data_IF_816969477833
#
_entry.id   IF_816969477833
#
_cell.length_a   1.000
_cell.length_b   1.000
_cell.length_c   1.000
_cell.angle_alpha   90.00
_cell.angle_beta   90.00
_cell.angle_gamma   90.00
#
_symmetry.space_group_name_H-M   'P 1'
#
loop_
_entity.id
_entity.type
_entity.pdbx_description
1 polymer ?
#
# COMPACT_ATOMS: atom_id res chain seq x y z
N UNK A 1 23.98 -0.68 3.32
CA UNK A 1 23.77 1.16 3.02
C UNK A 1 23.22 1.27 4.83
N UNK A 2 24.91 2.54 5.46
CA UNK A 2 24.37 2.99 6.50
C UNK A 2 23.19 4.05 6.72
N UNK A 3 22.45 4.26 8.19
CA UNK A 3 21.41 5.41 8.21
C UNK A 3 21.64 6.39 7.79
N UNK A 4 22.72 6.98 8.07
CA UNK A 4 23.09 8.66 7.05
C UNK A 4 23.07 8.82 5.71
N UNK A 5 23.04 7.52 5.17
CA UNK A 5 23.07 7.70 3.46
C UNK A 5 21.21 7.53 3.42
N UNK A 6 20.97 6.19 3.75
CA UNK A 6 19.74 6.32 3.74
C UNK A 6 18.35 7.18 3.87
N UNK A 7 19.05 7.92 5.11
CA UNK A 7 18.59 9.20 5.56
C UNK A 7 18.60 10.44 4.49
N UNK A 8 19.71 10.75 3.68
CA UNK A 8 19.87 11.51 2.81
C UNK A 8 19.26 10.93 1.49
N UNK A 9 19.28 9.99 0.92
CA UNK A 9 18.56 9.51 -0.28
C UNK A 9 17.17 9.65 -0.17
N UNK A 10 16.58 9.66 1.50
CA UNK A 10 15.27 9.79 1.35
C UNK A 10 14.95 11.43 1.20
N UNK A 11 15.49 11.91 1.74
CA UNK A 11 15.12 13.83 2.27
C UNK A 11 15.47 13.95 0.23
N UNK A 12 15.98 13.21 -0.51
CA UNK A 12 16.15 13.38 -1.60
C UNK A 12 15.24 13.17 -2.50
N UNK A 13 14.51 12.14 -2.27
CA UNK A 13 12.96 11.52 -2.53
C UNK A 13 12.04 12.57 -1.93
N UNK A 14 12.18 13.27 -1.09
CA UNK A 14 10.90 14.36 -0.76
C UNK A 14 11.24 15.45 -1.32
N UNK A 15 12.72 16.01 -1.66
CA UNK A 15 12.49 17.00 -2.46
C UNK A 15 11.72 16.49 -4.10
N UNK A 16 12.53 15.74 -4.91
CA UNK A 16 11.47 15.27 -6.08
C UNK A 16 10.25 15.18 -6.02
N UNK A 17 9.59 14.84 -4.67
CA UNK A 17 7.87 14.54 -4.54
C UNK A 17 7.30 16.37 -4.23
N UNK A 18 8.08 17.34 -4.09
CA UNK A 18 8.13 18.91 -3.79
C UNK A 18 7.60 18.70 -2.10
N UNK A 19 7.95 17.98 -1.22
CA UNK A 19 7.83 17.46 -0.29
C UNK A 19 8.97 18.49 0.82
N UNK A 20 8.92 18.76 2.08
CA UNK A 20 10.13 19.59 2.27
C UNK A 20 11.04 18.24 3.24
N UNK A 21 12.05 18.21 2.91
CA UNK A 21 12.70 17.36 3.28
C UNK A 21 13.66 17.50 4.57
N UNK A 22 13.31 18.49 5.60
CA UNK A 22 13.39 18.23 6.84
C UNK A 22 12.69 17.47 7.67
N UNK A 23 11.28 17.04 7.25
CA UNK A 23 10.60 16.22 7.81
C UNK A 23 11.12 14.70 7.80
N UNK A 24 12.03 14.65 6.97
CA UNK A 24 12.57 13.23 6.46
C UNK A 24 12.91 12.71 7.72
N UNK A 25 12.43 11.22 8.11
CA UNK A 25 12.48 10.55 9.42
C UNK A 25 12.28 8.88 8.55
N UNK A 26 13.28 8.40 9.44
CA UNK A 26 13.38 7.19 9.05
C UNK A 26 12.60 6.09 9.65
N UNK A 27 11.46 4.97 9.44
CA UNK A 27 11.11 4.44 11.00
C UNK A 27 12.06 3.53 11.32
N UNK A 28 11.47 3.23 12.25
CA UNK A 28 11.67 1.89 13.33
C UNK A 28 11.38 0.52 12.75
N UNK A 29 11.94 0.14 12.47
CA UNK A 29 11.98 -1.38 11.67
C UNK A 29 11.74 -2.49 13.11
N UNK A 30 10.58 -3.32 12.68
CA UNK A 30 9.90 -4.24 13.64
C UNK A 30 9.44 -5.38 12.86
N UNK A 31 9.66 -6.62 14.10
CA UNK A 31 8.94 -7.50 13.52
C UNK A 31 7.65 -7.96 14.80
N UNK A 32 6.99 -8.93 14.57
CA UNK A 32 5.73 -9.61 15.53
C UNK A 32 5.64 -10.94 14.42
N UNK A 33 4.79 -11.87 15.45
CA UNK A 33 4.72 -13.25 15.29
C UNK A 33 2.49 -12.68 15.33
N UNK A 34 1.79 -13.52 14.32
CA UNK A 34 0.50 -13.37 14.16
C UNK A 34 -0.20 -14.18 13.71
N UNK A 35 -0.64 -15.14 14.24
CA UNK A 35 -0.65 -16.76 14.48
C UNK A 35 0.63 -17.57 14.10
N UNK A 36 0.76 -17.85 13.55
CA UNK A 36 2.02 -18.80 12.82
C UNK A 36 3.05 -18.32 11.67
N UNK A 37 2.76 -16.94 11.52
CA UNK A 37 3.46 -16.25 10.63
C UNK A 37 4.10 -15.14 11.14
N UNK A 38 5.69 -14.79 10.80
CA UNK A 38 6.70 -13.59 11.27
C UNK A 38 5.95 -12.52 10.20
N UNK A 39 5.45 -11.64 10.78
CA UNK A 39 5.39 -10.10 10.00
C UNK A 39 6.63 -8.71 10.00
N UNK A 40 6.81 -8.35 9.53
CA UNK A 40 7.35 -7.43 9.06
C UNK A 40 6.80 -6.45 9.11
N UNK A 41 6.83 -4.71 10.02
CA UNK A 41 6.23 -3.61 9.88
C UNK A 41 7.35 -2.18 10.20
N UNK A 42 6.77 -1.47 9.73
CA UNK A 42 7.33 0.22 9.84
C UNK A 42 6.71 0.80 10.87
N UNK A 43 7.44 1.45 12.09
CA UNK A 43 6.83 2.30 12.49
C UNK A 43 7.42 3.52 13.00
N UNK A 44 6.69 4.61 12.18
CA UNK A 44 6.92 6.46 12.65
C UNK A 44 6.01 6.67 13.75
N UNK A 45 7.12 6.59 14.71
CA UNK A 45 6.53 7.07 16.25
C UNK A 45 5.95 8.55 15.89
N UNK A 46 4.79 8.34 16.40
CA UNK A 46 3.87 9.71 15.89
C UNK A 46 4.16 10.81 17.47
N UNK A 47 3.44 11.99 17.51
CA UNK A 47 3.15 12.46 19.04
C UNK A 47 2.17 11.84 20.19
N UNK A 48 2.94 12.22 21.10
CA UNK A 48 2.07 11.32 22.53
C UNK A 48 1.03 10.65 22.05
N UNK A 49 0.89 10.10 23.68
CA UNK A 49 0.26 8.13 23.34
C UNK A 49 -1.43 8.33 23.10
N UNK A 50 -1.75 9.31 22.34
CA UNK A 50 -3.67 8.80 22.05
C UNK A 50 -3.35 9.93 20.31
N UNK A 51 -2.31 9.48 19.98
CA UNK A 51 -2.54 10.02 18.18
C UNK A 51 -3.41 9.22 17.74
N UNK A 52 -4.13 9.41 16.78
CA UNK A 52 -5.16 8.38 15.52
C UNK A 52 -3.80 7.83 14.85
N UNK A 53 -4.25 6.35 15.12
CA UNK A 53 -3.42 5.45 14.18
C UNK A 53 -3.95 5.28 12.58
N UNK A 54 -2.88 5.28 11.70
CA UNK A 54 -2.92 5.11 10.28
C UNK A 54 -2.21 3.79 9.79
N UNK A 55 -2.78 2.52 9.92
CA UNK A 55 -2.34 1.26 9.09
C UNK A 55 -2.70 1.35 7.36
N UNK A 56 -1.27 1.34 7.26
CA UNK A 56 -0.83 1.65 5.65
C UNK A 56 -0.57 0.01 5.16
N UNK A 57 -1.53 -0.34 4.08
CA UNK A 57 -1.15 -1.64 3.55
C UNK A 57 -1.14 -1.15 1.99
N UNK A 58 0.20 -1.75 1.57
CA UNK A 58 0.90 -1.79 0.19
C UNK A 58 -0.01 -2.69 -0.65
N UNK A 59 0.34 -2.24 -2.08
CA UNK A 59 -0.34 -3.07 -3.33
C UNK A 59 1.06 -4.35 -3.39
N UNK A 60 0.04 -4.97 -3.90
CA UNK A 60 0.85 -6.57 -4.93
C UNK A 60 2.10 -6.08 -5.45
N UNK A 61 3.02 -6.83 -5.02
CA UNK A 61 4.53 -6.42 -5.36
C UNK A 61 5.54 -5.81 -4.63
N UNK A 62 4.89 -4.87 -3.76
CA UNK A 62 5.38 -3.27 -3.36
C UNK A 62 5.69 -4.22 -1.81
N UNK A 63 6.24 -2.92 -1.04
CA UNK A 63 6.48 -3.22 0.76
C UNK A 63 6.01 -2.26 1.30
N UNK A 64 6.08 -1.90 2.40
CA UNK A 64 5.87 -0.92 3.58
C UNK A 64 6.17 0.14 3.34
N UNK A 65 7.76 0.52 3.02
CA UNK A 65 8.89 1.50 1.97
C UNK A 65 7.78 2.47 1.16
N UNK A 66 6.46 2.03 0.45
CA UNK A 66 5.88 2.65 -0.32
C UNK A 66 5.83 3.65 0.46
N UNK A 67 5.48 3.64 1.15
CA UNK A 67 4.21 4.85 2.07
C UNK A 67 5.31 5.52 2.94
N UNK A 68 6.76 5.49 2.68
CA UNK A 68 7.71 6.57 3.45
C UNK A 68 7.40 7.82 3.57
N UNK A 69 7.39 8.38 2.09
CA UNK A 69 6.70 10.29 2.13
C UNK A 69 5.65 10.39 2.56
N UNK A 70 4.81 9.46 2.53
CA UNK A 70 2.91 10.09 2.82
C UNK A 70 3.33 9.78 4.39
N UNK A 71 3.78 8.86 5.19
CA UNK A 71 4.31 8.57 6.53
C UNK A 71 5.10 9.99 7.33
N UNK A 72 6.27 10.16 6.60
CA UNK A 72 6.98 10.81 6.78
C UNK A 72 6.00 12.72 7.64
N UNK A 73 5.05 12.77 6.48
CA UNK A 73 4.35 13.91 6.54
C UNK A 73 3.10 13.96 7.46
N UNK A 74 2.67 12.58 7.98
CA UNK A 74 1.79 12.56 8.53
C UNK A 74 1.95 12.04 10.30
N UNK A 75 3.32 11.85 10.50
CA UNK A 75 3.72 11.34 11.77
C UNK A 75 3.67 12.40 13.17
N UNK A 76 3.59 13.90 12.05
CA UNK A 76 3.77 14.52 13.77
C UNK A 76 1.98 14.65 14.05
N UNK A 77 1.06 14.31 13.29
CA UNK A 77 -0.35 14.21 14.19
C UNK A 77 -1.02 12.85 14.57
N UNK A 78 -0.08 11.87 13.34
CA UNK A 78 -0.77 10.58 13.59
C UNK A 78 0.30 9.51 13.70
N UNK A 79 -0.14 8.08 14.68
CA UNK A 79 0.65 7.32 14.55
C UNK A 79 0.76 6.62 13.42
N UNK A 80 1.80 6.36 12.40
CA UNK A 80 1.91 5.85 10.85
C UNK A 80 2.65 4.41 11.48
N UNK A 81 2.03 3.61 11.11
CA UNK A 81 2.85 1.98 10.97
C UNK A 81 2.23 1.45 9.67
N UNK A 82 3.06 1.07 8.93
CA UNK A 82 2.94 0.35 7.40
C UNK A 82 3.31 -1.12 8.08
N UNK A 83 2.50 -2.15 7.06
CA UNK A 83 2.30 -3.19 7.42
C UNK A 83 3.25 -3.99 6.00
N UNK A 84 4.53 -4.93 6.19
CA UNK A 84 4.87 -6.18 5.11
C UNK A 84 3.78 -6.84 4.97
N UNK A 85 2.70 -6.84 4.19
CA UNK A 85 1.30 -7.76 3.92
C UNK A 85 2.53 -9.38 3.89
N UNK A 86 1.83 -10.73 4.25
CA UNK A 86 2.12 -11.71 4.41
C UNK A 86 2.40 -12.06 2.80
N UNK A 87 3.58 -12.78 2.07
CA UNK A 87 4.49 -13.05 1.19
C UNK A 87 5.13 -11.84 0.93
N UNK A 88 5.00 -10.62 1.12
CA UNK A 88 5.74 -9.46 0.55
C UNK A 88 6.76 -8.72 1.85
N UNK A 89 7.84 -7.84 0.96
CA UNK A 89 8.78 -7.26 1.82
C UNK A 89 9.78 -7.95 3.04
N UNK A 90 9.79 -7.62 4.02
CA UNK A 90 10.53 -8.57 4.87
C UNK A 90 9.65 -9.59 5.55
N UNK A 91 8.14 -9.39 5.50
CA UNK A 91 7.52 -10.53 6.14
C UNK A 91 6.83 -11.74 6.03
N UNK A 92 7.10 -13.01 5.99
CA UNK A 92 7.29 -14.43 5.67
C UNK A 92 6.07 -14.91 4.91
N UNK A 93 6.60 -15.76 3.93
CA UNK A 93 5.80 -16.19 2.55
C UNK A 93 4.83 -17.72 3.38
N UNK A 94 3.87 -17.51 3.20
CA UNK A 94 2.81 -18.66 3.17
C UNK A 94 3.40 -19.73 2.86
N UNK A 95 3.66 -20.23 3.73
CA UNK A 95 4.17 -22.12 3.72
C UNK A 95 3.10 -22.89 2.60
N UNK A 96 1.93 -22.49 2.64
CA UNK A 96 0.72 -23.18 2.04
C UNK A 96 0.11 -22.56 0.87
N UNK A 97 0.78 -21.20 0.63
CA UNK A 97 0.86 -20.49 -0.51
C UNK A 97 -0.73 -20.03 -0.88
N UNK A 98 -0.82 -20.01 0.67
CA UNK A 98 -2.76 -19.13 0.78
C UNK A 98 -2.76 -17.52 0.40
N UNK A 99 -2.70 -16.38 -0.07
CA UNK A 99 -2.46 -15.55 -0.47
C UNK A 99 -4.23 -15.16 -0.37
N UNK A 100 -5.24 -15.50 -0.43
CA UNK A 100 -6.96 -15.67 -0.41
C UNK A 100 -6.70 -13.57 0.36
N UNK A 101 -7.82 -13.08 0.41
CA UNK A 101 -8.10 -12.14 0.71
C UNK A 101 -8.47 -12.50 2.42
N UNK A 102 -9.23 -13.34 2.54
CA UNK A 102 -9.98 -13.73 4.04
C UNK A 102 -8.85 -13.94 4.91
N UNK A 103 -7.60 -14.47 4.30
CA UNK A 103 -6.53 -14.81 4.90
C UNK A 103 -5.49 -13.43 5.51
N UNK A 104 -5.70 -12.60 4.49
CA UNK A 104 -5.20 -10.95 4.84
C UNK A 104 -5.78 -9.92 5.44
N UNK A 105 -6.83 -10.43 5.53
CA UNK A 105 -7.69 -9.74 6.69
C UNK A 105 -7.65 -10.31 8.22
N UNK A 106 -7.24 -12.01 8.29
CA UNK A 106 -6.89 -12.27 9.51
C UNK A 106 -5.75 -11.64 9.87
N UNK A 107 -5.03 -12.05 8.93
CA UNK A 107 -3.46 -10.97 9.73
C UNK A 107 -3.58 -9.57 9.51
N UNK A 108 -4.47 -8.86 9.14
CA UNK A 108 -4.95 -7.21 9.71
C UNK A 108 -5.25 -7.26 11.05
N UNK A 109 -6.36 -8.39 10.97
CA UNK A 109 -7.12 -7.92 12.57
C UNK A 109 -5.96 -8.40 13.29
N UNK A 110 -5.11 -9.89 13.16
CA UNK A 110 -4.08 -10.04 14.45
C UNK A 110 -3.26 -8.96 14.58
N UNK A 111 -2.99 -8.30 13.57
CA UNK A 111 -1.61 -6.66 13.69
C UNK A 111 -2.72 -5.70 14.32
N UNK A 112 -4.05 -5.52 14.17
CA UNK A 112 -4.41 -4.27 14.95
C UNK A 112 -4.55 -4.84 16.19
N UNK A 113 -4.72 -6.35 16.68
CA UNK A 113 -5.19 -6.46 17.82
C UNK A 113 -3.83 -6.73 18.74
N UNK A 114 -2.48 -6.97 18.28
CA UNK A 114 -1.40 -7.05 18.93
C UNK A 114 -0.96 -5.61 19.10
N UNK A 115 -0.97 -4.59 18.25
CA UNK A 115 -0.25 -3.28 18.47
C UNK A 115 -1.22 -2.61 18.93
N UNK A 116 -2.96 -3.06 19.23
CA UNK A 116 -3.60 -1.99 20.27
C UNK A 116 -3.95 -0.72 19.25
N UNK A 117 -4.11 -0.77 18.09
CA UNK A 117 -4.65 -0.08 17.60
C UNK A 117 -6.24 0.68 17.26
N UNK A 118 -6.31 1.57 18.21
CA UNK A 118 -8.37 1.65 18.65
C UNK A 118 -8.66 2.69 17.49
N UNK A 119 -9.87 2.28 16.91
CA UNK A 119 -10.36 2.73 16.00
C UNK A 119 -9.40 2.84 14.46
N UNK A 120 -8.27 2.77 14.22
CA UNK A 120 -7.47 2.73 13.13
C UNK A 120 -7.76 3.67 11.69
N UNK A 121 -7.23 4.61 11.20
CA UNK A 121 -7.67 4.66 9.51
C UNK A 121 -6.63 3.36 9.12
N UNK A 122 -7.47 2.86 8.37
CA UNK A 122 -7.04 2.33 6.97
C UNK A 122 -6.64 2.52 5.81
N UNK A 123 -5.18 2.98 5.25
CA UNK A 123 -4.94 3.87 3.96
C UNK A 123 -4.26 2.01 3.07
N UNK A 124 -5.47 1.75 1.93
CA UNK A 124 -4.94 0.54 1.47
C UNK A 124 -4.48 1.02 -0.43
N UNK A 125 -3.34 0.38 -0.83
CA UNK A 125 -3.34 0.45 -2.10
C UNK A 125 -3.45 -0.65 -3.05
N UNK A 126 -4.31 -0.79 -3.97
CA UNK A 126 -4.64 -1.65 -5.03
C UNK A 126 -4.74 -3.16 -4.22
N UNK A 127 -4.03 -3.67 -4.02
CA UNK A 127 -4.39 -5.11 -3.19
C UNK A 127 -4.47 -4.62 -1.64
N UNK A 128 -3.45 -3.97 -1.36
CA UNK A 128 -4.03 -3.72 0.10
C UNK A 128 -5.07 -2.68 0.08
N UNK A 129 -5.47 -1.92 -1.46
CA UNK A 129 -7.14 -1.54 -0.64
C UNK A 129 -8.37 -2.72 -0.54
N UNK A 130 -8.11 -3.85 -1.83
CA UNK A 130 -8.98 -4.70 -1.24
C UNK A 130 -9.15 -5.20 0.13
N UNK A 131 -7.81 -5.61 0.70
CA UNK A 131 -7.73 -6.17 2.29
C UNK A 131 -8.61 -5.22 3.08
N UNK A 132 -8.33 -3.90 3.43
CA UNK A 132 -9.00 -2.67 3.82
C UNK A 132 -10.70 -2.64 3.41
N UNK A 133 -11.18 -3.12 2.50
CA UNK A 133 -12.37 -3.20 2.33
C UNK A 133 -12.78 -3.99 2.80
N UNK A 134 -12.54 -5.49 2.63
CA UNK A 134 -12.74 -7.12 3.49
C UNK A 134 -12.98 -6.66 4.65
N UNK A 135 -11.61 -5.85 5.39
CA UNK A 135 -11.51 -5.62 6.47
C UNK A 135 -12.93 -4.84 7.13
N UNK A 136 -12.95 -3.84 6.36
CA UNK A 136 -14.35 -3.19 6.94
C UNK A 136 -15.45 -3.49 6.67
N UNK A 137 -15.68 -4.44 5.91
CA UNK A 137 -17.19 -5.03 5.21
C UNK A 137 -17.50 -5.65 6.86
N UNK A 138 -16.23 -6.25 7.43
CA UNK A 138 -16.45 -7.34 8.68
C UNK A 138 -16.64 -6.16 10.54
N UNK A 139 -15.51 -4.93 10.48
CA UNK A 139 -15.29 -4.31 10.98
C UNK A 139 -15.39 -3.10 10.80
N UNK A 140 -16.52 -2.39 10.16
CA UNK A 140 -16.29 -1.12 9.68
C UNK A 140 -16.79 -0.04 11.22
N UNK A 141 -17.49 -0.22 12.16
CA UNK A 141 -17.80 0.01 13.70
C UNK A 141 -16.08 0.27 14.31
N UNK A 142 -15.56 -0.63 14.08
CA UNK A 142 -14.09 -0.36 14.81
C UNK A 142 -13.29 0.43 13.91
N UNK A 143 -13.38 1.27 13.13
CA UNK A 143 -12.29 1.94 12.34
C UNK A 143 -13.08 3.18 12.68
N UNK A 144 -11.77 4.57 12.49
CA UNK A 144 -12.27 5.71 12.13
C UNK A 144 -12.71 6.19 10.56
N UNK A 145 -12.02 5.35 9.29
CA UNK A 145 -12.16 5.89 8.20
C UNK A 145 -11.48 5.23 7.42
N UNK A 146 -11.48 5.25 5.97
CA UNK A 146 -10.43 4.46 5.16
C UNK A 146 -10.58 4.91 3.97
N UNK A 147 -8.94 5.20 3.09
CA UNK A 147 -8.38 5.67 1.86
C UNK A 147 -7.91 3.97 1.53
N UNK A 148 -8.84 4.15 -0.07
CA UNK A 148 -8.44 3.26 -0.93
C UNK A 148 -8.27 4.06 -1.86
N UNK A 149 -6.46 3.62 -2.42
CA UNK A 149 -5.92 4.45 -3.47
C UNK A 149 -5.82 3.42 -4.70
N UNK A 150 -6.59 3.92 -5.51
CA UNK A 150 -6.49 3.63 -6.93
C UNK A 150 -6.59 1.98 -7.36
N UNK A 151 -7.68 1.60 -6.64
CA UNK A 151 -8.55 0.16 -7.01
C UNK A 151 -9.77 0.39 -6.36
N UNK A 152 -10.53 -0.37 -6.94
CA UNK A 152 -12.15 -0.87 -6.67
C UNK A 152 -12.58 -2.29 -6.56
N UNK A 153 -13.45 -3.06 -6.14
CA UNK A 153 -14.00 -4.22 -6.68
C UNK A 153 -13.74 -4.77 -7.71
N UNK A 154 -14.52 -3.80 -8.80
CA UNK A 154 -14.41 -4.23 -10.09
C UNK A 154 -12.82 -2.70 -10.49
N UNK A 155 -12.71 -3.69 -11.44
CA UNK A 155 -10.71 -3.03 -11.75
C UNK A 155 -10.95 -3.40 -13.38
N UNK A 156 -10.63 -2.62 -14.34
CA UNK A 156 -9.54 -3.09 -15.42
C UNK A 156 -9.18 -4.56 -16.09
N UNK A 157 -9.62 -5.13 -16.35
CA UNK A 157 -8.87 -6.81 -16.67
C UNK A 157 -7.18 -6.07 -17.35
N UNK A 158 -7.16 -5.21 -18.42
CA UNK A 158 -5.95 -4.76 -18.85
C UNK A 158 -4.74 -4.15 -17.95
N UNK A 159 -5.69 -3.31 -17.43
CA UNK A 159 -4.18 -2.57 -16.13
C UNK A 159 -3.96 -3.12 -15.16
N UNK A 160 -4.62 -4.25 -15.23
CA UNK A 160 -4.41 -5.48 -13.96
C UNK A 160 -2.95 -6.56 -14.42
N UNK A 161 -3.23 -6.92 -15.75
CA UNK A 161 -2.48 -7.74 -16.54
C UNK A 161 -0.98 -7.03 -16.64
N UNK A 162 -1.32 -5.82 -17.01
CA UNK A 162 0.27 -5.10 -17.23
C UNK A 162 1.02 -5.10 -15.84
N UNK A 163 0.48 -4.92 -14.86
CA UNK A 163 1.07 -4.72 -13.58
C UNK A 163 1.49 -6.24 -13.05
N UNK A 164 0.94 -7.13 -13.48
CA UNK A 164 0.98 -8.95 -13.22
C UNK A 164 2.38 -9.03 -14.10
N UNK A 165 2.51 -8.69 -15.67
CA UNK A 165 4.01 -8.98 -16.07
C UNK A 165 4.95 -8.15 -15.92
N UNK A 166 4.74 -7.12 -15.19
CA UNK A 166 5.89 -6.07 -15.02
C UNK A 166 6.46 -6.97 -13.08
N UNK A 167 5.77 -7.42 -12.46
CA UNK A 167 5.75 -8.05 -11.19
C UNK A 167 6.16 -9.61 -11.17
N UNK A 168 6.13 -9.65 -12.37
CA UNK A 168 6.50 -11.53 -12.87
C UNK A 168 7.86 -11.31 -13.73
N UNK A 169 8.46 -10.56 -13.13
CA UNK A 169 10.14 -10.18 -14.13
C UNK A 169 10.99 -11.40 -13.21
N UNK A 170 11.75 -12.33 -13.91
CA UNK A 170 12.35 -13.29 -13.63
C UNK A 170 13.68 -12.28 -12.73
N UNK A 171 14.55 -13.57 -11.98
CA UNK A 171 15.55 -13.10 -11.79
C UNK A 171 16.76 -11.95 -12.84
N UNK A 172 17.33 -11.46 -12.24
CA UNK A 172 17.70 -10.14 -13.30
C UNK A 172 19.58 -10.31 -12.88
N UNK A 173 20.69 -10.00 -13.23
CA UNK A 173 22.09 -9.80 -13.20
C UNK A 173 21.99 -8.54 -11.79
N UNK A 174 21.13 -7.46 -11.99
CA UNK A 174 21.60 -6.95 -10.72
C UNK A 174 20.11 -5.44 -10.75
N UNK A 175 20.51 -5.03 -9.72
CA UNK A 175 19.46 -3.88 -9.55
C UNK A 175 19.31 -2.95 -10.10
N UNK A 176 20.23 -2.50 -11.18
CA UNK A 176 20.48 -1.48 -12.44
C UNK A 176 19.41 -1.91 -13.43
N UNK A 177 19.77 -3.31 -13.77
CA UNK A 177 18.47 -3.54 -14.42
C UNK A 177 16.83 -3.89 -14.36
N UNK A 178 16.58 -3.76 -13.21
CA UNK A 178 15.79 -3.72 -12.37
C UNK A 178 15.05 -2.67 -12.53
N UNK A 179 15.85 -1.58 -12.25
CA UNK A 179 15.75 -0.04 -12.90
C UNK A 179 15.68 0.66 -14.12
N UNK A 180 16.30 -0.24 -15.17
CA UNK A 180 16.12 0.05 -16.22
C UNK A 180 14.34 -0.57 -16.75
N UNK A 181 13.90 -1.38 -16.21
CA UNK A 181 12.84 -1.88 -16.76
C UNK A 181 11.49 -0.96 -15.65
N UNK A 182 11.96 -0.57 -14.65
CA UNK A 182 11.16 0.09 -13.74
C UNK A 182 10.79 1.37 -14.53
N UNK A 183 12.31 2.07 -14.86
CA UNK A 183 11.80 3.02 -16.12
C UNK A 183 11.04 2.91 -17.09
N UNK A 184 10.84 2.25 -17.20
CA UNK A 184 10.11 2.00 -18.70
C UNK A 184 9.08 1.59 -18.64
N UNK A 185 8.32 1.10 -18.00
CA UNK A 185 7.00 0.48 -16.90
C UNK A 185 6.36 2.30 -16.56
N UNK A 186 7.07 2.77 -15.55
CA UNK A 186 6.81 4.08 -15.36
C UNK A 186 7.20 5.40 -15.56
N UNK A 187 7.44 5.85 -16.70
CA UNK A 187 8.33 7.02 -17.15
C UNK A 187 7.72 8.14 -16.35
N UNK A 188 6.92 8.42 -15.37
CA UNK A 188 6.20 9.48 -14.60
C UNK A 188 7.26 9.95 -13.72
N UNK A 189 7.88 8.96 -13.07
CA UNK A 189 8.68 8.72 -11.49
C UNK A 189 9.82 8.80 -11.91
N UNK A 190 10.58 9.86 -11.04
CA UNK A 190 12.14 10.33 -11.14
C UNK A 190 12.86 8.60 -10.66
N UNK A 191 13.76 8.53 -11.57
CA UNK A 191 14.86 7.10 -11.54
C UNK A 191 15.21 7.18 -10.57
N UNK A 192 15.94 8.20 -9.50
CA UNK A 192 16.45 8.32 -8.31
C UNK A 192 15.32 7.55 -6.96
N UNK A 193 14.29 7.72 -7.01
CA UNK A 193 12.82 7.58 -6.51
C UNK A 193 12.54 6.34 -6.50
N UNK A 194 12.36 5.36 -8.09
CA UNK A 194 12.41 3.86 -8.37
C UNK A 194 13.74 3.61 -8.06
N UNK A 195 15.37 3.53 -7.72
CA UNK A 195 16.09 3.02 -7.32
C UNK A 195 15.93 3.02 -5.77
N UNK A 196 15.46 4.01 -5.05
CA UNK A 196 14.99 3.96 -3.90
C UNK A 196 14.05 2.63 -3.51
N UNK A 197 13.16 2.59 -3.78
CA UNK A 197 11.92 1.68 -4.03
C UNK A 197 12.22 0.65 -4.17
N UNK A 198 12.96 0.15 -5.32
CA UNK A 198 13.52 -1.19 -5.35
C UNK A 198 14.50 -1.67 -4.58
N UNK A 199 15.18 -0.65 -3.63
CA UNK A 199 16.13 -1.26 -2.64
C UNK A 199 15.62 -2.02 -1.70
N UNK A 200 14.42 -1.37 -1.35
CA UNK A 200 13.37 -2.51 -0.56
C UNK A 200 12.74 -3.20 -1.13
N UNK A 201 12.56 -3.51 -2.58
CA UNK A 201 11.97 -4.84 -3.12
C UNK A 201 12.15 -5.57 -3.37
N UNK A 202 14.00 -5.65 -3.53
CA UNK A 202 14.90 -6.43 -4.28
C UNK A 202 15.61 -7.35 -3.59
N UNK A 203 15.65 -8.15 -3.33
CA UNK A 203 17.19 -9.23 -2.37
C UNK A 203 17.70 -9.89 -3.62
N UNK A 204 19.24 -10.21 -3.17
CA UNK A 204 19.84 -11.12 -3.47
C UNK A 204 19.36 -13.17 -3.47
N UNK A 205 19.72 -13.55 -4.30
CA UNK A 205 20.02 -14.84 -4.61
C UNK A 205 20.91 -15.38 -4.26
N UNK A 206 21.04 -17.10 -3.49
CA UNK A 206 21.87 -17.42 -3.29
C UNK A 206 22.81 -17.51 -4.72
N UNK A 207 22.50 -17.77 -5.68
CA UNK A 207 23.02 -17.79 -7.21
C UNK A 207 23.77 -16.30 -7.62
N UNK A 208 23.64 -15.17 -6.60
CA UNK A 208 24.10 -14.02 -6.64
C UNK A 208 23.01 -13.35 -7.82
N UNK A 209 22.03 -13.88 -8.29
CA UNK A 209 21.07 -12.85 -8.44
C UNK A 209 20.13 -12.12 -8.15
N UNK A 210 19.18 -11.32 -8.77
CA UNK A 210 18.61 -10.39 -8.04
C UNK A 210 16.86 -10.43 -8.38
N UNK A 211 16.25 -10.38 -7.18
CA UNK A 211 14.76 -11.16 -7.66
C UNK A 211 13.74 -10.06 -6.98
N UNK A 212 12.59 -9.91 -6.83
CA UNK A 212 11.34 -9.17 -6.39
C UNK A 212 11.42 -10.14 -4.72
N UNK A 213 11.61 -9.27 -3.17
CA UNK A 213 11.03 -10.13 -2.19
C UNK A 213 10.11 -10.40 -2.09
N UNK A 214 8.67 -10.40 -2.71
CA UNK A 214 7.65 -10.53 -3.43
C UNK A 214 7.34 -12.27 -3.31
N UNK A 215 6.42 -13.21 -3.27
CA UNK A 215 6.49 -14.75 -3.45
C UNK A 215 5.79 -14.63 -5.06
N UNK A 216 6.43 -15.31 -5.67
CA UNK A 216 5.93 -15.61 -6.66
C UNK A 216 5.17 -16.48 -6.93
N UNK A 217 5.52 -17.46 -6.28
CA UNK A 217 4.34 -18.81 -6.36
C UNK A 217 2.13 -18.23 -6.61
N UNK A 218 2.46 -17.19 -5.57
CA UNK A 218 0.97 -16.46 -5.53
C UNK A 218 0.18 -15.95 -6.70
N UNK A 219 1.02 -16.59 -7.83
CA UNK A 219 0.54 -16.36 -8.71
C UNK A 219 0.47 -17.56 -9.53
N UNK A 220 0.17 -19.04 -8.99
CA UNK A 220 -0.44 -19.57 -9.55
C UNK A 220 -1.80 -19.08 -10.17
N UNK A 221 -2.15 -19.94 -11.25
CA UNK A 221 -3.71 -19.87 -11.78
C UNK A 221 -4.45 -20.25 -10.92
N UNK A 222 -4.20 -20.89 -10.02
CA UNK A 222 -5.23 -21.16 -8.84
C UNK A 222 -5.46 -20.23 -7.71
N UNK A 223 -4.06 -19.65 -7.24
CA UNK A 223 -4.05 -18.59 -6.36
C UNK A 223 -5.09 -17.19 -6.88
N UNK A 224 -5.12 -16.85 -8.28
CA UNK A 224 -5.06 -15.77 -9.27
C UNK A 224 -6.71 -16.41 -9.57
N UNK A 225 -7.15 -17.31 -9.69
CA UNK A 225 -8.66 -17.43 -9.80
C UNK A 225 -9.10 -17.40 -8.27
N UNK A 226 -8.45 -17.75 -7.03
CA UNK A 226 -9.39 -17.45 -5.75
C UNK A 226 -9.06 -16.01 -5.45
N UNK A 227 -8.57 -15.41 -5.83
CA UNK A 227 -8.09 -14.15 -5.62
C UNK A 227 -9.40 -12.99 -6.15
N UNK A 228 -9.53 -13.73 -7.32
CA UNK A 228 -10.86 -12.94 -8.57
C UNK A 228 -12.43 -13.47 -7.83
N UNK A 229 -12.12 -14.94 -7.01
CA UNK A 229 -13.63 -14.98 -6.56
C UNK A 229 -13.74 -14.28 -5.31
N UNK A 230 -12.66 -14.01 -4.49
CA UNK A 230 -12.52 -13.45 -3.31
C UNK A 230 -13.18 -12.15 -3.67
N UNK A 231 -12.69 -11.13 -4.78
CA UNK A 231 -13.05 -10.34 -4.84
C UNK A 231 -14.27 -9.34 -5.83
N UNK A 232 -14.82 -10.72 -6.48
CA UNK A 232 -16.20 -10.16 -6.82
C UNK A 232 -17.22 -10.32 -5.43
N UNK A 233 -16.35 -11.31 -4.36
CA UNK A 233 -17.90 -11.17 -3.25
C UNK A 233 -18.07 -9.85 -2.92
N UNK A 234 -16.74 -8.93 -2.86
CA UNK A 234 -16.82 -7.50 -2.05
C UNK A 234 -17.85 -6.88 -2.96
N UNK A 235 -18.20 -6.99 -3.96
CA UNK A 235 -18.79 -6.24 -4.80
C UNK A 235 -20.45 -5.89 -4.17
N UNK A 236 -21.09 -7.18 -4.06
CA UNK A 236 -22.53 -7.34 -3.40
C UNK A 236 -22.30 -7.09 -1.52
N UNK A 237 -21.22 -6.60 -1.57
CA UNK A 237 -20.92 -6.44 0.46
C UNK A 237 -19.98 -5.04 1.07
N UNK A 238 -19.78 -4.15 -0.39
CA UNK A 238 -19.26 -3.30 0.00
C UNK A 238 -20.43 -1.98 0.78
N UNK A 239 -21.93 -2.41 0.86
CA UNK A 239 -23.18 -1.57 1.48
C UNK A 239 -22.71 -1.37 2.75
N UNK A 240 -22.23 -2.87 3.25
CA UNK A 240 -22.09 -3.14 4.49
C UNK A 240 -21.46 -1.91 5.73
N UNK A 241 -20.34 -1.28 4.64
CA UNK A 241 -19.02 -0.55 5.36
C UNK A 241 -19.65 1.08 5.51
N UNK A 242 -19.78 1.24 6.81
CA UNK A 242 -20.34 2.51 7.50
C UNK A 242 -19.25 3.45 7.98
N UNK A 243 -18.06 3.01 7.85
CA UNK A 243 -16.92 3.84 8.24
C UNK A 243 -17.07 5.11 6.94
N UNK A 244 -16.45 6.39 7.01
CA UNK A 244 -16.45 7.36 6.06
C UNK A 244 -15.33 6.46 4.97
N UNK A 245 -15.42 6.75 3.90
CA UNK A 245 -14.58 6.18 2.62
C UNK A 245 -13.75 6.68 1.66
N UNK A 246 -12.56 7.51 1.66
CA UNK A 246 -12.23 8.19 0.41
C UNK A 246 -11.78 7.29 -0.36
N UNK A 247 -11.88 7.09 -2.14
CA UNK A 247 -11.28 6.46 -3.16
C UNK A 247 -10.42 7.68 -3.81
N UNK A 248 -9.06 7.27 -4.29
CA UNK A 248 -8.67 7.99 -4.51
C UNK A 248 -8.18 7.25 -5.88
N UNK A 249 -8.35 8.34 -7.09
CA UNK A 249 -7.95 7.47 -8.62
C UNK A 249 -6.33 8.02 -8.78
N UNK A 250 -5.57 7.94 -9.48
CA UNK A 250 -4.44 8.09 -10.32
C UNK A 250 -5.11 8.44 -11.76
N UNK A 251 -5.04 10.18 -12.21
CA UNK A 251 -5.69 10.66 -13.32
C UNK A 251 -5.38 9.58 -14.66
N UNK A 252 -4.04 9.02 -14.45
CA UNK A 252 -3.01 8.02 -15.67
C UNK A 252 -2.90 6.65 -15.53
N UNK A 253 -3.95 6.29 -14.16
CA UNK A 253 -3.74 4.94 -13.91
C UNK A 253 -4.89 4.24 -14.92
N UNK A 254 -4.39 2.80 -15.58
CA UNK A 254 -5.21 1.88 -16.67
C UNK A 254 -6.19 1.20 -15.80
N UNK A 255 -6.04 0.84 -14.21
CA UNK A 255 -6.52 -0.04 -13.54
C UNK A 255 -7.94 0.17 -13.32
N UNK A 256 -7.86 1.65 -12.26
CA UNK A 256 -9.26 2.50 -12.40
C UNK A 256 -9.49 3.74 -13.07
N UNK A 257 -11.31 4.12 -14.03
CA UNK A 257 -11.20 4.90 -14.52
C UNK A 257 -11.88 5.93 -13.49
N UNK A 258 -12.45 6.95 -13.54
CA UNK A 258 -13.01 8.02 -13.23
C UNK A 258 -14.29 7.31 -12.83
N UNK A 259 -15.56 6.72 -14.02
CA UNK A 259 -16.77 6.27 -13.77
C UNK A 259 -16.00 4.94 -12.60
N UNK A 260 -15.73 4.35 -12.77
CA UNK A 260 -15.12 3.30 -11.93
C UNK A 260 -14.93 3.58 -10.56
N UNK A 261 -14.42 4.84 -10.04
CA UNK A 261 -13.95 5.78 -8.66
C UNK A 261 -15.34 6.08 -8.04
N UNK A 262 -16.01 6.67 -9.23
CA UNK A 262 -17.38 7.57 -8.81
C UNK A 262 -18.24 6.43 -8.79
N UNK A 263 -18.71 5.17 -9.30
CA UNK A 263 -19.93 3.96 -9.37
C UNK A 263 -19.58 3.65 -7.56
N UNK A 264 -17.95 3.26 -7.50
CA UNK A 264 -17.54 2.39 -6.30
C UNK A 264 -18.07 3.38 -5.42
N UNK A 265 -17.17 4.64 -5.00
CA UNK A 265 -17.76 5.61 -4.20
C UNK A 265 -19.11 6.11 -3.88
N UNK A 266 -20.13 6.04 -5.05
CA UNK A 266 -21.57 5.91 -4.78
C UNK A 266 -22.47 4.70 -4.25
N UNK A 267 -21.56 3.63 -4.38
CA UNK A 267 -22.03 2.13 -3.63
C UNK A 267 -21.62 2.28 -2.27
N UNK A 268 -21.04 2.93 -1.58
CA UNK A 268 -20.58 3.19 -0.46
C UNK A 268 -21.33 4.24 0.66
N UNK A 269 -22.06 4.22 1.78
CA UNK A 269 -22.83 5.05 2.29
C UNK A 269 -22.19 6.19 3.07
N UNK A 270 -20.70 5.97 3.32
CA UNK A 270 -20.02 7.63 3.41
C UNK A 270 -18.74 7.43 2.60
N UNK A 271 -19.16 7.18 0.92
CA UNK A 271 -18.34 6.99 0.24
C UNK A 271 -17.87 8.57 -0.52
N UNK A 272 -16.74 8.74 -1.13
CA UNK A 272 -16.49 9.65 -2.00
C UNK A 272 -15.05 9.82 -2.65
N UNK A 273 -14.73 10.39 -3.44
CA UNK A 273 -14.25 9.71 -4.24
C UNK A 273 -13.06 11.30 -4.70
N UNK A 274 -11.81 11.38 -5.18
CA UNK A 274 -11.07 12.30 -5.54
C UNK A 274 -10.08 11.73 -7.18
N UNK A 275 -9.84 12.42 -8.13
CA UNK A 275 -8.62 12.42 -9.46
C UNK A 275 -7.75 13.26 -8.17
N UNK A 276 -6.28 12.17 -8.47
CA UNK A 276 -5.15 12.95 -8.27
C UNK A 276 -4.30 13.02 -9.56
N UNK A 277 -4.09 14.39 -9.86
CA UNK A 277 -3.41 14.60 -11.15
C UNK A 277 -1.86 13.78 -11.20
N UNK A 278 -1.13 13.20 -12.79
CA UNK A 278 0.17 13.04 -12.48
C UNK A 278 0.48 12.29 -11.72
N UNK A 279 -0.36 11.25 -11.40
CA UNK A 279 -0.32 9.93 -11.16
C UNK A 279 -0.77 8.90 -11.96
N UNK A 280 -0.05 7.63 -12.04
CA UNK A 280 -0.67 6.36 -12.19
C UNK A 280 -1.04 5.46 -11.00
N UNK A 281 -1.18 4.05 -11.27
CA UNK A 281 -1.78 3.30 -10.45
C UNK A 281 -0.86 3.43 -8.96
N UNK A 282 0.34 4.07 -8.94
CA UNK A 282 1.00 3.84 -8.03
C UNK A 282 0.92 5.39 -7.33
N UNK A 283 -0.21 6.22 -6.91
CA UNK A 283 -0.46 7.35 -6.02
C UNK A 283 0.53 8.06 -5.63
N UNK A 284 0.87 7.22 -4.20
CA UNK A 284 1.80 7.70 -3.14
C UNK A 284 3.30 7.69 -3.33
N UNK A 285 3.39 6.98 -4.49
CA UNK A 285 4.95 6.84 -5.25
C UNK A 285 4.63 7.67 -6.48
N UNK A 286 3.73 8.50 -7.22
CA UNK A 286 3.86 9.10 -8.35
C UNK A 286 3.41 10.76 -7.95
N UNK A 287 2.67 10.89 -6.86
CA UNK A 287 2.66 12.63 -6.46
C UNK A 287 1.94 12.26 -5.07
N UNK A 288 2.61 12.36 -3.74
CA UNK A 288 2.58 12.33 -2.76
C UNK A 288 2.05 13.34 -2.24
N UNK A 289 2.45 14.49 -2.72
CA UNK A 289 1.77 15.82 -2.27
C UNK A 289 0.47 15.97 -2.70
N UNK A 290 -0.42 15.55 -3.79
CA UNK A 290 -1.45 15.53 -3.86
C UNK A 290 -2.42 14.61 -3.24
N UNK A 291 -1.97 13.45 -2.96
CA UNK A 291 -2.35 12.51 -2.06
C UNK A 291 -2.50 12.76 -0.40
N UNK A 292 -1.64 13.55 -0.22
CA UNK A 292 -1.02 14.15 1.25
C UNK A 292 -2.86 15.56 1.51
N UNK A 293 -2.88 16.36 0.12
CA UNK A 293 -3.30 17.29 0.22
C UNK A 293 -5.39 16.76 0.30
N UNK A 294 -5.38 15.70 -0.62
CA UNK A 294 -6.53 15.23 -0.27
C UNK A 294 -6.98 14.25 0.69
N UNK A 295 -6.45 13.36 1.10
CA UNK A 295 -6.11 13.00 2.39
C UNK A 295 -6.45 13.82 3.61
N UNK A 296 -5.64 14.54 3.81
CA UNK A 296 -5.68 15.49 4.74
C UNK A 296 -7.29 16.78 4.38
N UNK A 297 -7.66 17.07 3.53
CA UNK A 297 -8.91 17.23 3.65
C UNK A 297 -9.90 16.41 3.89
N UNK A 298 -10.07 15.38 3.87
CA UNK A 298 -10.76 14.14 4.07
C UNK A 298 -10.92 13.85 5.55
N UNK A 299 -9.14 13.92 6.23
CA UNK A 299 -9.01 13.76 7.77
C UNK A 299 -9.69 15.00 8.38
N UNK A 300 -10.14 16.24 8.21
CA UNK A 300 -10.65 17.14 8.86
C UNK A 300 -12.14 17.15 8.34
N UNK A 301 -13.01 16.81 7.78
CA UNK A 301 -14.32 16.96 7.40
C UNK A 301 -14.50 15.54 8.21
N UNK A 302 -13.84 14.30 8.06
CA UNK A 302 -14.52 13.41 9.27
C UNK A 302 -14.04 13.49 10.65
N UNK A 303 -13.03 14.40 10.90
CA UNK A 303 -12.94 14.83 12.65
C UNK A 303 -11.75 13.86 12.39
N UNK A 304 -11.06 13.32 12.04
CA UNK A 304 -9.92 12.30 12.51
C UNK A 304 -8.95 13.20 12.62
N UNK A 305 -8.00 14.57 12.59
CA UNK A 305 -7.44 15.29 12.94
C UNK A 305 -6.93 15.47 14.55
#
# INVERSE_FOLDING_TARGET
MDRNDELAIFRTALEIAGLPPNVAALPDDHQMIIGAMRFHYLDWKGPATNATPILFLHGGGLTAHTWDCVAAMLRDRFRCVALDQRGHGDSEWSPVIDYRIASHVGDIEGFIDAMRLQRPILVGQSMGGLNSIAYAIRHSDKMRAMVIVDVAPEISASGAERIRDFASTPELDSPEAFLERAVKFNSLRNPAVLRRSLHYNLRETPAGKWTFKHDQRRRSDDAMRSFGEDRARLVSEVSKIKCPTLVVRGALSDVLTDDGAAQFAASLPNGRWVRVEKSGHNVQGDNPRALLDAMGTFFREVGAS
#
